data_IF_948878525028
#
_entry.id   IF_948878525028
#
_cell.length_a   1.000
_cell.length_b   1.000
_cell.length_c   1.000
_cell.angle_alpha   90.00
_cell.angle_beta   90.00
_cell.angle_gamma   90.00
#
_symmetry.space_group_name_H-M   'P 1'
#
loop_
_entity.id
_entity.type
_entity.pdbx_description
1 polymer ?
#
# COMPACT_ATOMS: atom_id res chain seq x y z
N UNK A 1 -20.49 -4.48 2.05
CA UNK A 1 -18.64 -4.83 1.89
C UNK A 1 -18.66 -5.31 0.34
N UNK A 2 -18.44 -5.31 -0.29
CA UNK A 2 -18.20 -5.93 -2.09
C UNK A 2 -17.27 -6.38 -1.85
N UNK A 3 -17.32 -8.35 -2.39
CA UNK A 3 -16.16 -9.33 -2.32
C UNK A 3 -14.49 -8.81 -2.66
N UNK A 4 -14.69 -7.23 -3.34
CA UNK A 4 -13.66 -7.02 -3.99
C UNK A 4 -12.60 -6.35 -3.03
N UNK A 5 -13.30 -5.90 -2.05
CA UNK A 5 -12.82 -5.13 -0.97
C UNK A 5 -11.99 -6.01 0.18
N UNK A 6 -13.14 -6.80 0.42
CA UNK A 6 -12.09 -7.60 1.43
C UNK A 6 -10.78 -8.70 0.64
N UNK A 7 -11.05 -9.25 -0.27
CA UNK A 7 -9.65 -9.52 -0.93
C UNK A 7 -8.61 -8.55 -0.91
N UNK A 8 -8.65 -7.24 -0.56
CA UNK A 8 -7.58 -6.27 -0.53
C UNK A 8 -7.39 -6.30 0.18
N UNK A 9 -8.26 -6.16 1.49
CA UNK A 9 -7.82 -6.22 3.07
C UNK A 9 -7.00 -7.66 3.55
N UNK A 10 -7.75 -8.48 2.84
CA UNK A 10 -7.11 -9.77 3.49
C UNK A 10 -5.41 -10.41 2.54
N UNK A 11 -5.66 -9.57 1.44
CA UNK A 11 -3.79 -9.56 0.82
C UNK A 11 -2.59 -9.97 1.82
N UNK A 12 -1.90 -10.34 1.47
CA UNK A 12 -0.52 -10.41 2.09
C UNK A 12 0.53 -9.70 1.22
N UNK A 13 0.86 -8.66 2.61
CA UNK A 13 2.08 -7.76 1.88
C UNK A 13 3.36 -7.80 3.16
N UNK A 14 4.47 -8.42 1.78
CA UNK A 14 5.65 -8.62 2.85
C UNK A 14 5.94 -7.01 3.07
N UNK A 15 6.37 -7.04 4.72
CA UNK A 15 6.89 -5.48 4.79
C UNK A 15 7.72 -5.90 6.16
N UNK A 16 8.28 -4.98 6.88
CA UNK A 16 9.38 -5.26 7.87
C UNK A 16 9.96 -7.36 8.22
N UNK A 17 9.83 -7.82 7.37
CA UNK A 17 10.69 -9.23 7.25
C UNK A 17 9.05 -9.73 7.69
N UNK A 18 8.41 -9.80 7.15
CA UNK A 18 6.85 -10.70 7.78
C UNK A 18 5.58 -10.29 6.52
N UNK A 19 5.11 -11.81 6.66
CA UNK A 19 3.18 -10.75 5.72
C UNK A 19 2.67 -10.56 6.48
N UNK A 20 1.96 -9.60 6.48
CA UNK A 20 0.85 -9.00 6.94
C UNK A 20 0.11 -9.05 6.03
N UNK A 21 -1.87 -8.70 6.70
CA UNK A 21 -3.01 -8.56 5.33
C UNK A 21 -2.70 -6.77 5.54
N UNK A 22 -3.22 -6.39 4.17
CA UNK A 22 -3.21 -4.85 4.13
C UNK A 22 -4.16 -4.29 4.66
N UNK A 23 -4.91 -4.78 5.16
CA UNK A 23 -6.07 -3.91 5.84
C UNK A 23 -5.64 -3.97 7.69
N UNK A 24 -4.27 -4.82 7.69
CA UNK A 24 -3.67 -4.46 9.39
C UNK A 24 -2.45 -3.53 9.53
N UNK A 25 -2.47 -3.32 7.78
CA UNK A 25 -0.79 -2.06 7.54
C UNK A 25 -1.16 -1.00 8.63
N UNK A 26 0.10 -0.86 9.64
CA UNK A 26 0.18 0.85 10.29
C UNK A 26 0.71 1.79 8.98
N UNK A 27 0.06 3.10 9.78
CA UNK A 27 1.20 3.94 9.20
C UNK A 27 2.54 4.19 8.77
N UNK A 28 2.87 3.83 10.00
CA UNK A 28 4.57 3.41 10.09
C UNK A 28 5.11 2.38 9.11
N UNK A 29 4.03 1.03 8.86
CA UNK A 29 4.48 -0.04 8.04
C UNK A 29 4.32 0.65 6.77
N UNK A 30 3.46 1.17 6.18
CA UNK A 30 3.26 1.96 5.01
C UNK A 30 4.30 3.13 4.79
N UNK A 31 4.58 3.80 5.38
CA UNK A 31 5.80 4.81 5.61
C UNK A 31 7.10 4.16 5.30
N UNK A 32 7.15 2.99 6.12
CA UNK A 32 8.80 2.52 5.81
C UNK A 32 8.83 1.74 4.25
N UNK A 33 7.44 1.18 4.04
CA UNK A 33 7.40 0.60 2.88
C UNK A 33 7.80 1.76 1.69
N UNK A 34 7.15 2.90 1.46
CA UNK A 34 6.85 3.95 0.94
C UNK A 34 9.00 4.54 0.79
N UNK A 35 9.65 4.52 1.60
CA UNK A 35 11.22 4.77 2.14
C UNK A 35 12.17 3.57 1.31
N UNK A 36 11.61 2.30 1.63
CA UNK A 36 12.51 1.46 1.04
C UNK A 36 12.11 1.65 -0.56
N UNK A 37 11.12 1.36 -1.42
CA UNK A 37 10.95 1.48 -2.09
C UNK A 37 11.71 2.62 -2.88
N UNK A 38 11.45 3.50 -2.19
CA UNK A 38 11.91 5.21 -2.85
C UNK A 38 13.46 4.66 -2.78
N UNK A 39 14.36 4.49 -1.87
CA UNK A 39 15.60 3.82 -1.64
C UNK A 39 15.81 2.90 -3.11
N UNK A 40 14.79 1.78 -3.12
CA UNK A 40 15.11 1.12 -4.57
C UNK A 40 14.91 1.58 -6.07
N UNK A 41 14.76 2.61 -5.34
CA UNK A 41 14.76 3.36 -7.08
C UNK A 41 16.02 4.20 -7.32
N UNK A 42 16.98 3.47 -8.47
CA UNK A 42 17.90 3.53 -9.04
C UNK A 42 17.50 4.17 -10.68
N UNK A 43 18.89 3.97 -11.52
CA UNK A 43 18.77 4.20 -12.80
C UNK A 43 18.23 2.76 -13.35
N UNK A 44 17.50 2.83 -14.78
CA UNK A 44 17.08 1.33 -15.58
C UNK A 44 16.08 1.02 -15.20
N UNK A 45 15.93 -0.43 -15.14
CA UNK A 45 14.60 -1.05 -14.71
C UNK A 45 13.80 -1.14 -13.66
N UNK A 46 14.46 -0.62 -12.48
CA UNK A 46 13.71 0.11 -10.96
C UNK A 46 13.13 0.94 -11.23
N UNK A 47 13.56 2.21 -12.03
CA UNK A 47 13.02 3.15 -11.98
C UNK A 47 11.34 2.66 -12.51
N UNK A 48 10.95 1.56 -12.81
CA UNK A 48 9.52 0.92 -12.98
C UNK A 48 8.68 1.02 -11.61
N UNK A 49 9.74 1.00 -10.31
CA UNK A 49 9.09 1.22 -8.86
C UNK A 49 8.63 2.45 -8.67
N UNK A 50 9.20 3.76 -9.21
CA UNK A 50 9.21 5.27 -8.63
C UNK A 50 7.36 5.55 -8.78
N UNK A 51 6.44 4.45 -9.42
CA UNK A 51 4.93 4.74 -9.34
C UNK A 51 4.48 4.03 -8.11
N UNK A 52 5.54 3.43 -8.25
CA UNK A 52 4.69 2.36 -6.61
C UNK A 52 5.36 3.05 -5.20
N UNK A 53 6.12 3.58 -5.13
CA UNK A 53 6.90 4.04 -4.24
C UNK A 53 5.71 5.41 -4.05
N UNK A 54 5.46 6.22 -4.66
CA UNK A 54 4.43 7.29 -4.81
C UNK A 54 3.40 6.83 -4.58
N UNK A 55 2.62 6.05 -4.93
CA UNK A 55 1.21 5.39 -4.35
C UNK A 55 1.12 4.78 -2.86
N UNK A 56 2.78 4.54 -2.38
CA UNK A 56 2.45 3.81 -1.18
C UNK A 56 2.57 5.42 0.03
N UNK A 57 3.41 6.64 -0.62
CA UNK A 57 3.40 8.09 0.34
C UNK A 57 1.46 8.54 0.04
N UNK A 58 1.24 8.39 -0.63
CA UNK A 58 -0.09 8.61 -1.34
C UNK A 58 -1.17 7.54 0.16
N UNK A 59 -0.93 6.76 -0.04
CA UNK A 59 -1.79 5.58 1.00
C UNK A 59 -1.28 6.25 2.26
N UNK A 60 0.17 6.68 2.76
CA UNK A 60 0.34 7.00 4.13
C UNK A 60 -0.34 8.42 4.48
N UNK A 61 -0.03 9.48 3.07
CA UNK A 61 -0.99 10.80 3.26
C UNK A 61 -2.33 10.71 3.74
N UNK A 62 -3.22 9.51 2.95
CA UNK A 62 -4.84 9.52 3.01
C UNK A 62 -4.84 8.80 4.33
N UNK A 63 -4.00 7.96 4.93
CA UNK A 63 -4.03 7.70 6.73
C UNK A 63 -3.96 8.91 7.43
N UNK A 64 -2.89 9.75 7.59
CA UNK A 64 -2.88 10.79 8.46
C UNK A 64 -3.97 11.66 7.99
N UNK A 65 -4.42 12.16 7.09
CA UNK A 65 -5.86 13.11 6.47
C UNK A 65 -6.94 12.03 7.05
N UNK A 66 -7.67 11.26 6.99
CA UNK A 66 -8.02 10.69 7.61
C UNK A 66 -8.33 10.15 9.48
N UNK A 67 -7.12 10.18 9.88
CA UNK A 67 -6.56 9.87 11.67
C UNK A 67 -6.36 8.59 11.46
N UNK A 68 -6.50 7.64 10.73
CA UNK A 68 -6.46 6.39 10.35
C UNK A 68 -5.43 5.28 10.74
N UNK A 69 -5.76 4.57 11.95
CA UNK A 69 -4.58 4.03 12.50
C UNK A 69 -4.02 2.86 11.70
N UNK A 70 -4.64 2.14 10.90
CA UNK A 70 -4.46 1.08 9.99
C UNK A 70 -5.06 1.41 8.37
N UNK A 71 -4.75 0.71 7.30
CA UNK A 71 -4.72 0.76 6.05
C UNK A 71 -6.40 0.32 5.97
N UNK A 72 -7.05 -0.33 6.81
CA UNK A 72 -8.02 -0.98 6.81
C UNK A 72 -9.59 0.09 7.19
N UNK A 73 -9.36 1.00 7.71
CA UNK A 73 -9.58 2.11 8.64
C UNK A 73 -10.38 3.04 7.68
N UNK A 74 -9.36 3.27 6.14
CA UNK A 74 -9.98 3.93 5.39
C UNK A 74 -11.41 3.60 4.48
N UNK A 75 -11.89 4.65 3.52
CA UNK A 75 -13.33 4.83 2.74
C UNK A 75 -12.66 3.65 1.90
N UNK A 76 -13.85 2.60 1.54
CA UNK A 76 -13.69 1.24 0.28
C UNK A 76 -13.43 2.17 -0.94
N UNK A 77 -13.97 3.07 -1.40
CA UNK A 77 -13.83 3.49 -2.86
C UNK A 77 -11.95 4.31 -2.66
N UNK A 78 -11.20 4.50 -1.87
CA UNK A 78 -10.13 5.10 -1.85
C UNK A 78 -9.23 3.97 -1.66
N UNK A 79 -9.88 2.27 -0.97
CA UNK A 79 -8.60 1.41 -0.74
C UNK A 79 -8.92 0.64 -2.42
N UNK A 80 -10.12 0.93 -3.57
CA UNK A 80 -9.91 0.12 -4.65
C UNK A 80 -9.20 0.94 -5.52
N UNK A 81 -9.10 2.26 -5.46
CA UNK A 81 -8.29 2.89 -6.20
C UNK A 81 -6.70 2.87 -6.10
N UNK A 82 -6.50 2.85 -4.20
CA UNK A 82 -5.35 2.96 -4.25
C UNK A 82 -4.48 1.38 -4.48
N UNK A 83 -4.88 0.59 -3.90
CA UNK A 83 -4.74 -1.19 -3.87
C UNK A 83 -4.39 -1.27 -5.55
N UNK A 84 -5.36 -0.77 -6.56
CA UNK A 84 -5.00 -1.59 -7.65
C UNK A 84 -3.01 -0.82 -8.10
N UNK A 85 -2.67 0.69 -7.69
CA UNK A 85 -1.32 1.54 -7.84
C UNK A 85 -0.16 0.66 -6.90
N UNK A 86 -0.85 -0.08 -5.80
CA UNK A 86 -0.01 -0.33 -4.90
C UNK A 86 0.98 -1.80 -5.08
N UNK A 87 0.25 -2.42 -6.39
CA UNK A 87 0.45 -4.22 -6.44
C UNK A 87 0.25 -4.91 -5.66
N UNK A 88 -0.87 -4.62 -4.78
CA UNK A 88 -1.83 -5.23 -3.85
C UNK A 88 -2.12 -6.45 -4.55
N UNK A 89 -2.96 -5.55 -5.91
CA UNK A 89 -3.28 -7.10 -6.95
C UNK A 89 -2.13 -7.12 -7.59
N UNK A 90 -1.78 -8.22 -8.11
CA UNK A 90 -0.93 -9.03 -8.62
C UNK A 90 -1.77 -8.48 -9.99
N UNK A 91 -1.10 -8.18 -11.41
CA UNK A 91 -1.43 -8.59 -12.34
C UNK A 91 -1.86 -9.54 -12.45
N UNK A 92 -3.14 -10.10 -13.71
CA UNK A 92 -3.41 -11.26 -13.65
C UNK A 92 -3.03 -11.37 -15.25
#
# INVERSE_FOLDING_TARGET
MTGELQRILDQEVFIRGANRPFGELTRDDVSSRADELRAAVGFGPTARVAPVARAWRELAFAMDSAGASTAGELEPDLLVDLASKLWVTLPG
#
